data_IF_273496024700
#
_entry.id   IF_273496024700
#
_cell.length_a   1.000
_cell.length_b   1.000
_cell.length_c   1.000
_cell.angle_alpha   90.00
_cell.angle_beta   90.00
_cell.angle_gamma   90.00
#
_symmetry.space_group_name_H-M   'P 1'
#
loop_
_entity.id
_entity.type
_entity.pdbx_description
1 polymer ?
#
# COMPACT_ATOMS: atom_id res chain seq x y z
N UNK A 1 10.32 4.58 7.01
CA UNK A 1 10.36 6.19 6.07
C UNK A 1 8.86 5.74 5.13
N UNK A 2 8.59 7.13 4.36
CA UNK A 2 7.53 7.48 4.11
C UNK A 2 7.88 7.94 2.70
N UNK A 3 7.11 7.79 1.54
CA UNK A 3 6.43 6.40 1.34
C UNK A 3 6.99 4.93 1.59
N UNK A 4 6.25 4.01 1.90
CA UNK A 4 7.22 2.63 1.62
C UNK A 4 8.08 2.31 0.48
N UNK A 5 8.67 1.97 0.46
CA UNK A 5 10.08 0.76 0.01
C UNK A 5 9.84 0.12 -0.32
N UNK A 6 9.77 -0.63 -2.01
CA UNK A 6 10.00 -2.12 -2.59
C UNK A 6 11.25 -2.44 -2.48
N UNK A 7 11.79 -3.76 -1.98
CA UNK A 7 12.93 -4.19 -2.04
C UNK A 7 12.92 -4.88 -2.89
N UNK A 8 12.49 -5.35 -3.80
CA UNK A 8 12.67 -5.78 -5.43
C UNK A 8 13.98 -4.99 -5.66
N UNK A 9 14.28 -6.03 -6.59
CA UNK A 9 15.50 -5.99 -7.75
C UNK A 9 14.91 -4.92 -9.07
N UNK A 10 14.83 -3.59 -9.07
CA UNK A 10 14.67 -2.62 -9.87
C UNK A 10 14.94 -2.76 -11.17
N UNK A 11 15.86 -3.66 -11.96
CA UNK A 11 16.40 -4.22 -12.89
C UNK A 11 15.63 -5.35 -13.34
N UNK A 12 14.98 -6.08 -12.10
CA UNK A 12 14.13 -7.13 -12.94
C UNK A 12 12.56 -7.07 -13.08
N UNK A 13 12.39 -5.91 -11.96
CA UNK A 13 10.70 -5.55 -11.78
C UNK A 13 10.32 -3.85 -12.22
N UNK A 14 11.51 -3.50 -12.62
CA UNK A 14 11.50 -1.82 -12.80
C UNK A 14 11.18 -1.16 -11.29
N UNK A 15 10.49 0.09 -11.57
CA UNK A 15 9.69 1.19 -10.29
C UNK A 15 8.51 0.87 -9.49
N UNK A 16 8.74 0.61 -8.71
CA UNK A 16 7.80 0.18 -7.76
C UNK A 16 7.55 0.95 -6.16
N UNK A 17 8.23 1.86 -6.28
CA UNK A 17 7.50 3.11 -5.64
C UNK A 17 6.32 3.16 -5.29
N UNK A 18 5.89 3.20 -4.07
CA UNK A 18 4.36 3.90 -3.29
C UNK A 18 3.74 4.57 -3.69
N UNK A 19 2.51 4.37 -4.44
CA UNK A 19 2.03 5.34 -4.84
C UNK A 19 1.02 6.55 -3.34
N UNK A 20 1.42 5.55 -2.33
CA UNK A 20 0.65 6.21 -1.27
C UNK A 20 1.39 7.81 -0.92
N UNK A 21 0.53 8.39 -0.58
CA UNK A 21 1.55 10.34 -0.37
C UNK A 21 0.78 10.43 0.94
N UNK A 22 1.36 11.33 1.61
CA UNK A 22 1.56 11.59 3.09
C UNK A 22 -0.09 12.40 3.14
N UNK A 23 -0.55 12.97 1.96
CA UNK A 23 -1.73 13.92 1.78
C UNK A 23 -2.77 12.97 2.07
N UNK A 24 -2.93 11.61 1.25
CA UNK A 24 -3.91 10.55 1.62
C UNK A 24 -3.89 9.93 3.08
N UNK A 25 -2.89 10.11 3.81
CA UNK A 25 -3.23 9.02 5.41
C UNK A 25 -3.10 10.80 6.84
N UNK A 26 -2.39 11.79 5.85
CA UNK A 26 -2.66 12.94 6.85
C UNK A 26 -3.99 13.84 7.62
N UNK A 27 -4.94 13.11 6.98
CA UNK A 27 -6.52 13.16 7.89
C UNK A 27 -6.89 12.91 8.67
N UNK A 28 -6.31 11.58 9.00
CA UNK A 28 -6.63 10.21 9.94
C UNK A 28 -5.71 9.59 11.05
N UNK A 29 -5.23 11.03 11.21
CA UNK A 29 -3.99 10.23 12.39
C UNK A 29 -3.77 10.98 13.78
N UNK A 30 -5.11 11.28 14.15
CA UNK A 30 -5.46 12.02 15.31
C UNK A 30 -4.93 13.61 15.71
N UNK A 31 -4.88 14.07 15.16
CA UNK A 31 -3.99 15.63 14.78
C UNK A 31 -2.34 15.30 14.30
N UNK A 32 -1.58 14.49 14.82
CA UNK A 32 -0.53 14.16 14.22
C UNK A 32 -0.15 14.17 12.69
N UNK A 33 0.96 14.73 12.47
CA UNK A 33 1.76 14.59 11.51
C UNK A 33 2.47 13.25 10.92
N UNK A 34 2.37 13.16 9.85
CA UNK A 34 2.93 11.46 8.89
C UNK A 34 3.98 11.50 9.45
N UNK A 35 5.25 12.48 9.27
CA UNK A 35 6.47 12.35 10.42
C UNK A 35 6.36 12.31 12.09
N UNK A 36 5.62 12.61 12.41
CA UNK A 36 5.45 12.19 14.31
C UNK A 36 4.98 11.13 14.39
N UNK A 37 3.54 10.73 13.26
CA UNK A 37 3.48 9.43 13.80
C UNK A 37 4.44 8.39 13.51
N UNK A 38 5.35 8.80 12.46
CA UNK A 38 6.59 7.64 12.28
C UNK A 38 7.49 7.65 13.49
N UNK A 39 8.00 8.84 13.73
CA UNK A 39 8.96 9.17 15.54
C UNK A 39 8.44 8.08 16.21
N UNK A 40 6.98 8.60 16.64
CA UNK A 40 6.42 8.16 18.02
C UNK A 40 5.82 6.20 16.97
N UNK A 41 6.35 5.75 16.71
CA UNK A 41 6.27 4.36 16.14
C UNK A 41 4.90 3.93 16.06
N UNK A 42 3.78 4.89 15.41
CA UNK A 42 2.04 4.63 15.75
C UNK A 42 1.94 4.53 14.26
N UNK A 43 2.56 4.35 13.14
CA UNK A 43 2.18 3.52 11.92
C UNK A 43 2.87 2.53 11.05
N UNK A 44 1.96 1.44 10.81
CA UNK A 44 2.44 -0.04 10.75
C UNK A 44 1.92 -0.19 9.26
N UNK A 45 3.10 -1.29 9.01
CA UNK A 45 2.65 -1.70 7.46
C UNK A 45 2.86 -3.26 7.39
N UNK A 46 1.31 -3.35 6.56
CA UNK A 46 1.07 -4.93 6.37
C UNK A 46 1.25 -4.71 4.87
N UNK A 47 2.46 -5.41 4.49
CA UNK A 47 2.82 -5.58 3.20
C UNK A 47 2.94 -7.03 2.62
N UNK A 48 1.88 -7.15 1.48
CA UNK A 48 2.22 -8.10 0.99
C UNK A 48 2.62 -7.82 -0.41
N UNK A 49 3.07 -6.49 -0.73
CA UNK A 49 3.59 -6.48 -2.35
C UNK A 49 4.96 -7.04 -2.74
N UNK A 50 5.76 -6.75 -2.23
CA UNK A 50 6.75 -7.91 -2.43
C UNK A 50 6.77 -9.24 -2.66
N UNK A 51 6.50 -9.95 -1.71
CA UNK A 51 6.07 -11.30 -1.66
C UNK A 51 5.33 -11.77 -2.43
N UNK A 52 4.28 -11.30 -3.48
CA UNK A 52 3.30 -11.51 -4.01
C UNK A 52 3.57 -11.27 -5.76
N UNK A 53 4.50 -9.85 -6.18
CA UNK A 53 4.57 -9.79 -7.21
C UNK A 53 4.96 -10.52 -8.14
N UNK A 54 6.11 -11.37 -7.86
CA UNK A 54 7.13 -12.46 -8.26
C UNK A 54 6.25 -13.39 -8.69
N UNK A 55 5.17 -13.80 -8.64
CA UNK A 55 4.06 -14.75 -8.67
C UNK A 55 2.98 -13.83 -9.41
N UNK A 56 2.74 -12.90 -9.11
CA UNK A 56 1.41 -12.30 -9.46
C UNK A 56 1.02 -12.27 -10.75
N UNK A 57 1.34 -12.01 -11.72
CA UNK A 57 1.35 -12.48 -13.31
C UNK A 57 0.80 -13.80 -13.55
N UNK A 58 1.77 -14.97 -12.95
CA UNK A 58 0.90 -16.12 -13.21
C UNK A 58 -0.03 -16.47 -13.10
N UNK A 59 -0.20 -15.95 -11.37
CA UNK A 59 -1.46 -16.21 -10.41
C UNK A 59 -2.74 -15.51 -11.41
N UNK A 60 -2.78 -14.39 -11.34
CA UNK A 60 -3.61 -13.59 -12.90
C UNK A 60 -4.08 -13.89 -13.99
N UNK A 61 -2.86 -15.01 -14.43
CA UNK A 61 -3.18 -15.64 -15.98
C UNK A 61 -4.01 -16.66 -15.56
N UNK A 62 -4.43 -17.62 -14.63
CA UNK A 62 -5.50 -18.13 -14.04
C UNK A 62 -7.15 -17.46 -14.37
N UNK A 63 -8.34 -18.13 -13.76
CA UNK A 63 -9.72 -17.91 -13.05
C UNK A 63 -9.07 -16.90 -12.07
N UNK A 64 -8.16 -16.85 -11.49
CA UNK A 64 -8.02 -15.98 -9.96
C UNK A 64 -7.30 -14.74 -10.60
N UNK A 65 -8.22 -13.80 -9.70
CA UNK A 65 -7.49 -12.38 -9.43
C UNK A 65 -7.23 -11.56 -8.53
N UNK A 66 -5.84 -11.72 -8.52
CA UNK A 66 -5.26 -11.08 -6.86
C UNK A 66 -4.84 -9.90 -7.22
N UNK A 67 -3.93 -9.23 -6.08
CA UNK A 67 -3.47 -8.00 -6.19
C UNK A 67 -2.11 -8.10 -5.27
N UNK A 68 -1.16 -7.26 -5.59
CA UNK A 68 0.02 -6.84 -4.46
C UNK A 68 -0.23 -6.09 -3.53
N UNK A 69 -0.55 -6.09 -2.43
CA UNK A 69 -1.00 -5.27 -1.54
C UNK A 69 0.11 -4.51 -0.51
N UNK A 70 -0.39 -3.24 -0.32
CA UNK A 70 -0.11 -2.58 1.00
C UNK A 70 -1.06 -2.22 1.83
N UNK A 71 -1.00 -2.13 2.98
CA UNK A 71 -1.89 -1.30 3.75
C UNK A 71 -1.50 -0.86 5.28
N UNK A 72 -1.22 0.25 5.34
CA UNK A 72 -0.99 1.43 5.79
C UNK A 72 -2.07 1.65 7.30
N UNK A 73 -1.83 1.13 8.50
CA UNK A 73 -2.59 0.79 9.70
C UNK A 73 -1.78 2.01 10.97
N UNK A 74 -2.61 2.69 11.66
CA UNK A 74 -2.54 3.55 12.92
C UNK A 74 -2.93 3.13 13.87
N UNK A 75 -1.99 3.15 14.97
CA UNK A 75 -2.03 2.78 16.25
C UNK A 75 -2.50 4.12 16.83
N UNK A 76 -4.08 4.20 17.23
CA UNK A 76 -4.76 5.10 18.20
C UNK A 76 -4.23 4.89 19.22
N UNK A 77 -4.73 6.05 20.01
CA UNK A 77 -4.55 6.09 21.41
C UNK A 77 -5.23 4.96 22.43
N UNK A 78 -6.54 4.80 21.52
CA UNK A 78 -7.34 3.91 22.12
C UNK A 78 -7.02 2.48 22.41
N UNK A 79 -5.60 2.19 22.07
CA UNK A 79 -5.03 1.34 21.92
C UNK A 79 -4.83 0.28 20.47
N UNK A 80 -5.90 0.58 19.77
CA UNK A 80 -6.63 -0.38 18.32
C UNK A 80 -6.09 0.21 17.27
N UNK A 81 -6.01 -0.83 16.13
CA UNK A 81 -4.96 -0.45 14.83
C UNK A 81 -6.44 0.14 13.95
N UNK A 82 -6.40 1.44 13.23
CA UNK A 82 -7.43 2.07 12.12
C UNK A 82 -6.25 1.95 11.24
N UNK A 83 -7.11 1.60 9.49
CA UNK A 83 -6.70 0.99 8.19
C UNK A 83 -6.67 2.86 7.33
N UNK A 84 -5.61 3.09 6.90
CA UNK A 84 -5.64 4.48 6.75
C UNK A 84 -5.37 4.80 5.18
N UNK A 85 -5.24 3.25 4.44
CA UNK A 85 -4.78 3.13 3.01
C UNK A 85 -4.41 1.87 2.64
N UNK A 86 -5.28 1.15 1.62
CA UNK A 86 -4.77 0.44 0.91
C UNK A 86 -4.37 0.42 -0.67
N UNK A 87 -3.06 0.28 -0.79
CA UNK A 87 -2.27 0.24 -2.24
C UNK A 87 -2.74 -1.06 -2.98
N UNK A 88 -3.65 -1.70 -4.01
CA UNK A 88 -3.60 -2.51 -4.87
C UNK A 88 -2.60 -2.39 -5.98
N UNK A 89 -1.42 -3.21 -6.31
CA UNK A 89 -0.36 -2.82 -7.25
C UNK A 89 -1.19 -4.22 -8.34
N UNK A 90 -0.77 -3.92 -9.52
CA UNK A 90 -0.99 -5.09 -10.75
C UNK A 90 0.08 -4.92 -11.29
N UNK A 91 1.02 -6.33 -11.86
CA UNK A 91 2.01 -6.11 -12.58
C UNK A 91 1.87 -4.91 -14.15
N UNK A 92 3.00 -4.35 -14.34
CA UNK A 92 2.37 -3.54 -15.57
C UNK A 92 1.82 -4.40 -17.21
N UNK A 93 1.12 -4.11 -17.85
CA UNK A 93 0.50 -4.62 -19.09
C UNK A 93 1.91 -5.09 -19.85
N UNK A 94 2.69 -4.75 -20.29
CA UNK A 94 3.41 -4.79 -21.02
C UNK A 94 5.05 -5.67 -20.34
N UNK A 95 4.86 -6.41 -19.39
CA UNK A 95 6.11 -6.65 -18.51
C UNK A 95 6.63 -6.43 -17.72
N UNK A 96 7.19 -7.05 -16.41
CA UNK A 96 7.41 -7.10 -15.10
C UNK A 96 8.63 -5.89 -14.42
N UNK A 97 9.50 -6.09 -16.01
CA UNK A 97 10.83 -4.62 -15.70
C UNK A 97 10.21 -3.57 -15.87
N UNK A 98 9.16 -3.07 -16.11
CA UNK A 98 8.19 -1.97 -16.37
C UNK A 98 7.67 -1.37 -14.99
N UNK A 99 7.21 -2.40 -14.05
CA UNK A 99 7.04 -1.79 -12.82
C UNK A 99 5.48 -2.64 -12.46
N UNK A 100 4.18 -1.36 -11.70
CA UNK A 100 3.44 -2.13 -11.56
C UNK A 100 2.38 -0.88 -11.65
N UNK A 101 1.30 -0.75 -12.30
CA UNK A 101 0.07 0.35 -11.59
C UNK A 101 -0.42 -0.46 -10.13
N UNK A 102 -0.53 1.20 -9.85
CA UNK A 102 -1.22 0.93 -8.63
C UNK A 102 -2.34 1.70 -8.52
N UNK A 103 -3.75 1.33 -7.75
CA UNK A 103 -4.75 2.38 -7.86
C UNK A 103 -4.58 2.45 -5.45
N UNK A 104 -5.02 3.71 -5.36
CA UNK A 104 -4.91 3.98 -3.83
C UNK A 104 -6.24 4.28 -3.53
N UNK A 105 -6.86 3.05 -2.26
CA UNK A 105 -7.96 3.33 -1.94
C UNK A 105 -8.09 3.54 -0.23
N UNK A 106 -8.83 5.11 -0.14
CA UNK A 106 -9.05 5.44 1.61
C UNK A 106 -10.17 4.92 2.44
N UNK A 107 -10.14 5.07 3.52
CA UNK A 107 -11.22 4.75 3.70
C UNK A 107 -12.45 5.70 3.43
N UNK A 108 -14.22 5.39 3.02
CA UNK A 108 -14.24 6.08 2.92
C UNK A 108 -15.22 6.90 3.93
N UNK A 109 -15.51 8.08 3.69
CA UNK A 109 -15.75 8.87 4.79
C UNK A 109 -17.55 9.10 4.90
N UNK A 110 -17.77 8.36 3.74
CA UNK A 110 -19.80 8.33 3.67
C UNK A 110 -20.14 6.51 3.24
N UNK A 111 -20.59 5.82 4.48
CA UNK A 111 -21.22 4.57 4.27
C UNK A 111 -21.98 4.16 3.20
N UNK A 112 -21.45 3.57 1.98
CA UNK A 112 -22.74 3.07 0.98
C UNK A 112 -23.49 1.83 1.97
N UNK A 113 -24.88 1.87 2.34
CA UNK A 113 -25.13 0.93 2.61
C UNK A 113 -25.27 -0.22 1.84
N UNK A 114 -24.82 -1.45 2.01
CA UNK A 114 -24.80 -2.71 0.87
C UNK A 114 -26.19 -3.47 1.90
#
# INVERSE_FOLDING_TARGET
EFPPKSKLDSAVYGDHTSTITKEHIQLNLEGLTVDEAIQNKTLFLLEHHDTIIPYLRLINSTSTKAYASRTILFLKNDGTLKPLAIELSLPHPEGDQFGVTSNVYLPAIEAIGI
#
